data_IF_314950975536
#
_entry.id   IF_314950975536
#
_cell.length_a   1.000
_cell.length_b   1.000
_cell.length_c   1.000
_cell.angle_alpha   90.00
_cell.angle_beta   90.00
_cell.angle_gamma   90.00
#
_symmetry.space_group_name_H-M   'P 1'
#
loop_
_entity.id
_entity.type
_entity.pdbx_description
1 polymer ?
#
# COMPACT_ATOMS: atom_id res chain seq x y z
N UNK A 1 -4.88 3.91 -3.28
CA UNK A 1 -4.71 4.73 -4.15
C UNK A 1 -2.69 5.22 -3.99
N UNK A 2 -2.37 5.71 -2.67
CA UNK A 2 -1.19 5.99 -3.23
C UNK A 2 -0.41 4.53 -2.98
N UNK A 3 -0.76 3.67 -2.23
CA UNK A 3 -0.12 2.40 -2.47
C UNK A 3 0.06 1.54 -4.00
N UNK A 4 -0.93 1.66 -4.57
CA UNK A 4 -0.76 1.35 -5.89
C UNK A 4 0.23 2.38 -6.96
N UNK A 5 0.35 3.73 -6.86
CA UNK A 5 1.00 4.84 -7.04
C UNK A 5 2.83 4.44 -7.20
N UNK A 6 2.75 3.85 -5.46
CA UNK A 6 4.17 3.59 -5.31
C UNK A 6 4.39 2.26 -6.10
N UNK A 7 4.02 0.94 -5.91
CA UNK A 7 4.09 -0.18 -6.14
C UNK A 7 4.40 0.24 -7.73
N UNK A 8 3.14 0.81 -8.61
CA UNK A 8 3.69 0.23 -9.94
C UNK A 8 4.76 1.13 -10.80
N UNK A 9 5.34 2.37 -9.94
CA UNK A 9 5.92 3.22 -10.31
C UNK A 9 7.41 2.81 -9.78
N UNK A 10 7.74 1.52 -9.00
CA UNK A 10 9.27 1.07 -8.85
C UNK A 10 9.08 -0.07 -9.45
N UNK A 11 7.74 -0.66 -9.95
CA UNK A 11 7.92 -1.63 -11.01
C UNK A 11 7.98 -1.11 -12.62
N UNK A 12 7.82 0.05 -13.00
CA UNK A 12 8.26 0.42 -14.09
C UNK A 12 9.37 0.91 -14.16
N UNK A 13 10.13 1.19 -12.99
CA UNK A 13 11.60 2.08 -12.92
C UNK A 13 12.70 0.99 -13.02
N UNK A 14 12.05 0.03 -11.92
CA UNK A 14 13.19 -1.65 -12.16
C UNK A 14 13.11 -2.35 -13.60
N UNK A 15 11.85 -2.18 -13.95
CA UNK A 15 11.99 -3.20 -15.60
C UNK A 15 12.28 -2.15 -16.64
N UNK A 16 12.18 -0.71 -16.55
CA UNK A 16 12.72 -0.12 -17.08
C UNK A 16 14.58 0.09 -17.33
N UNK A 17 15.25 0.18 -15.84
CA UNK A 17 16.29 0.29 -15.83
C UNK A 17 17.01 -1.36 -16.68
N UNK A 18 16.77 -2.32 -15.74
CA UNK A 18 16.86 -3.54 -16.41
C UNK A 18 16.64 -3.63 -17.93
N UNK A 19 15.65 -3.53 -18.94
CA UNK A 19 15.80 -3.29 -20.18
C UNK A 19 16.97 -2.33 -20.85
N UNK A 20 17.32 -0.86 -19.72
CA UNK A 20 18.87 -0.35 -20.60
C UNK A 20 19.54 -0.49 -20.29
N UNK A 21 20.10 -1.30 -19.39
CA UNK A 21 21.26 -2.06 -18.88
C UNK A 21 21.63 -3.05 -19.73
N UNK A 22 20.63 -3.98 -19.87
CA UNK A 22 20.96 -5.41 -20.32
C UNK A 22 20.30 -5.66 -21.90
N UNK A 23 19.31 -5.33 -21.76
CA UNK A 23 18.05 -5.85 -23.35
C UNK A 23 18.15 -5.01 -24.40
N UNK A 24 18.75 -3.27 -23.78
CA UNK A 24 18.54 -2.22 -25.50
C UNK A 24 20.33 -2.79 -25.78
N UNK A 25 21.47 -3.13 -24.79
CA UNK A 25 22.73 -3.58 -25.56
C UNK A 25 22.87 -4.93 -27.01
N UNK A 26 21.89 -5.46 -26.65
CA UNK A 26 21.87 -6.74 -27.34
C UNK A 26 20.86 -6.43 -28.59
N UNK A 27 20.98 -7.44 -29.84
CA UNK A 27 20.27 -7.11 -31.13
C UNK A 27 19.29 -8.36 -31.21
N UNK A 28 18.12 -7.96 -29.72
CA UNK A 28 16.70 -8.56 -29.89
C UNK A 28 15.57 -7.97 -30.16
N UNK A 29 15.65 -6.94 -30.79
CA UNK A 29 14.75 -6.08 -31.10
C UNK A 29 12.70 -6.46 -30.54
N UNK A 30 12.63 -7.34 -31.93
CA UNK A 30 11.08 -8.02 -31.40
C UNK A 30 11.15 -8.49 -29.95
N UNK A 31 11.74 -9.14 -29.14
CA UNK A 31 11.51 -9.54 -27.60
C UNK A 31 11.73 -8.30 -26.65
N UNK A 32 12.63 -7.28 -26.83
CA UNK A 32 12.78 -6.02 -26.74
C UNK A 32 11.32 -5.30 -26.72
N UNK A 33 10.57 -5.32 -27.56
CA UNK A 33 9.33 -4.77 -28.37
C UNK A 33 8.84 -5.13 -27.00
N UNK A 34 8.40 -6.78 -27.35
CA UNK A 34 7.52 -7.52 -26.54
C UNK A 34 8.00 -6.90 -24.76
N UNK A 35 8.64 -7.11 -24.19
CA UNK A 35 9.08 -6.82 -22.75
C UNK A 35 9.03 -5.10 -22.69
N UNK A 36 9.08 -4.10 -23.16
CA UNK A 36 9.07 -2.92 -23.24
C UNK A 36 7.12 -2.97 -23.29
N UNK A 37 6.33 -3.51 -23.35
CA UNK A 37 4.99 -3.28 -24.05
C UNK A 37 4.47 -4.28 -22.58
N UNK A 38 4.75 -4.65 -22.33
CA UNK A 38 4.87 -6.25 -21.31
C UNK A 38 4.85 -5.60 -19.96
N UNK A 39 6.24 -5.02 -19.55
CA UNK A 39 6.70 -4.30 -18.83
C UNK A 39 5.59 -3.13 -17.95
N UNK A 40 5.03 -2.19 -19.56
CA UNK A 40 4.64 -0.94 -19.15
C UNK A 40 2.68 -1.75 -18.57
N UNK A 41 2.41 -2.72 -18.77
CA UNK A 41 0.97 -3.19 -18.54
C UNK A 41 1.19 -3.68 -17.07
N UNK A 42 1.86 -4.98 -16.99
CA UNK A 42 2.39 -5.36 -16.38
C UNK A 42 2.52 -4.70 -14.62
N UNK A 43 3.50 -3.23 -14.72
CA UNK A 43 3.78 -2.59 -13.28
C UNK A 43 2.77 -1.61 -13.20
N UNK A 44 1.38 -1.59 -14.07
CA UNK A 44 -0.08 -1.03 -13.58
C UNK A 44 -0.93 -1.89 -13.33
N UNK A 45 -0.52 -3.36 -13.68
CA UNK A 45 -1.36 -4.72 -12.87
C UNK A 45 -1.12 -4.99 -11.46
N UNK A 46 0.10 -5.36 -11.66
CA UNK A 46 0.81 -5.90 -10.24
C UNK A 46 0.56 -5.43 -8.73
N UNK A 47 -0.19 -4.15 -8.83
CA UNK A 47 -0.86 -3.52 -7.63
C UNK A 47 -2.09 -3.95 -7.06
N UNK A 48 -2.68 -4.39 -7.83
CA UNK A 48 -4.25 -5.22 -8.34
C UNK A 48 -4.08 -7.41 -8.07
N UNK A 49 -3.34 -7.40 -7.51
CA UNK A 49 -2.56 -8.81 -6.95
C UNK A 49 -2.19 -8.71 -5.36
N UNK A 50 -3.15 -9.17 -5.00
CA UNK A 50 -2.69 -9.91 -3.18
C UNK A 50 -3.49 -10.91 -2.85
N UNK A 51 -2.46 -11.66 -2.24
CA UNK A 51 -2.61 -13.33 -1.96
C UNK A 51 -1.68 -13.57 -0.71
N UNK A 52 -2.90 -13.45 0.13
CA UNK A 52 -2.33 -13.65 1.63
C UNK A 52 -1.87 -14.90 2.09
N UNK A 53 -0.47 -14.95 2.29
CA UNK A 53 0.09 -16.06 3.55
C UNK A 53 0.09 -15.86 4.69
N UNK A 54 -0.32 -16.95 5.67
CA UNK A 54 -0.32 -17.12 6.66
C UNK A 54 1.04 -17.19 7.34
N UNK A 55 1.62 -16.47 8.24
CA UNK A 55 3.12 -16.28 8.65
C UNK A 55 3.08 -16.24 10.24
N UNK A 56 3.55 -17.03 11.04
CA UNK A 56 3.80 -17.15 12.31
C UNK A 56 4.90 -16.42 12.61
N UNK A 57 4.93 -14.81 12.15
CA UNK A 57 5.80 -13.48 12.90
C UNK A 57 6.09 -13.60 14.22
N UNK A 58 7.43 -14.11 14.80
CA UNK A 58 7.48 -14.05 16.01
C UNK A 58 7.74 -11.90 16.40
N UNK A 59 7.16 -11.80 17.07
CA UNK A 59 6.81 -10.07 17.47
C UNK A 59 8.24 -9.73 17.95
N UNK A 60 9.52 -9.08 17.24
CA UNK A 60 10.49 -8.29 18.12
C UNK A 60 9.76 -6.85 18.44
N UNK A 61 9.70 -6.97 19.88
CA UNK A 61 8.85 -5.61 20.33
C UNK A 61 10.44 -4.39 20.25
N UNK A 62 10.05 -3.42 19.03
CA UNK A 62 11.15 -3.23 19.14
C UNK A 62 10.64 -1.87 20.16
N UNK A 63 11.64 -2.08 21.15
CA UNK A 63 12.24 -1.13 22.02
C UNK A 63 12.11 0.25 22.12
N UNK A 64 11.04 1.02 21.95
CA UNK A 64 10.94 2.62 21.35
C UNK A 64 11.41 2.98 22.89
N UNK A 65 12.31 3.54 22.75
CA UNK A 65 12.69 4.74 24.06
C UNK A 65 11.96 5.71 24.11
N UNK A 66 11.40 5.91 25.12
CA UNK A 66 10.71 7.33 25.28
C UNK A 66 11.27 8.60 25.68
N UNK A 67 10.78 9.08 24.52
CA UNK A 67 11.48 10.88 24.93
C UNK A 67 10.79 11.56 25.68
N UNK A 68 11.81 12.01 26.96
CA UNK A 68 11.11 12.83 27.86
C UNK A 68 10.92 14.28 27.64
N UNK A 69 9.55 14.18 27.55
CA UNK A 69 8.67 15.38 27.41
C UNK A 69 9.32 16.53 28.42
N UNK A 70 9.60 17.46 28.59
CA UNK A 70 9.73 18.09 29.27
C UNK A 70 8.82 19.11 29.72
N UNK A 71 8.05 18.88 30.63
CA UNK A 71 6.66 19.13 31.93
C UNK A 71 7.45 20.69 31.93
N UNK A 72 6.84 21.32 31.21
CA UNK A 72 6.90 23.41 31.50
C UNK A 72 5.81 23.54 32.39
N UNK A 73 5.92 23.65 33.57
CA UNK A 73 5.05 25.13 34.97
C UNK A 73 3.24 24.60 34.60
N UNK A 74 2.67 24.37 35.26
CA UNK A 74 1.19 24.66 35.83
C UNK A 74 0.93 26.15 35.30
N UNK A 75 0.14 25.89 34.60
CA UNK A 75 -1.07 27.53 34.45
C UNK A 75 -2.59 26.27 34.48
N UNK A 76 -3.58 26.56 35.61
CA UNK A 76 -4.83 26.51 36.01
C UNK A 76 -5.42 27.14 34.93
N UNK A 77 -5.96 26.69 34.09
CA UNK A 77 -7.56 27.31 33.06
C UNK A 77 -8.29 26.38 33.50
N UNK A 78 -9.19 27.27 34.11
CA UNK A 78 -10.46 26.80 34.58
C UNK A 78 -11.34 26.44 33.14
N UNK A 79 -11.92 25.39 32.14
CA UNK A 79 -12.72 25.52 31.24
C UNK A 79 -13.78 25.28 31.36
N UNK A 80 -14.94 26.08 31.13
CA UNK A 80 -16.13 25.33 30.59
C UNK A 80 -16.57 24.84 30.19
N UNK A 81 -17.45 23.76 30.44
CA UNK A 81 -17.34 22.68 29.31
C UNK A 81 -18.53 22.89 28.62
N UNK A 82 -18.21 23.66 27.46
CA UNK A 82 -19.40 24.09 26.08
C UNK A 82 -19.45 22.81 25.46
N UNK A 83 -20.35 22.17 25.64
CA UNK A 83 -20.67 21.53 24.30
C UNK A 83 -20.39 21.93 22.99
N UNK A 84 -19.10 21.58 22.31
CA UNK A 84 -19.20 21.45 20.54
C UNK A 84 -19.34 20.44 20.12
N UNK A 85 -20.77 20.98 19.34
CA UNK A 85 -20.94 19.76 18.47
C UNK A 85 -19.87 19.85 17.58
N UNK A 86 -19.29 18.58 17.08
CA UNK A 86 -18.02 18.72 16.62
C UNK A 86 -18.59 18.84 14.72
N UNK A 87 -18.70 19.87 14.52
CA UNK A 87 -18.73 20.19 13.22
C UNK A 87 -17.81 19.26 12.24
N UNK A 88 -17.82 18.27 11.51
CA UNK A 88 -17.25 17.97 10.69
C UNK A 88 -15.85 18.72 9.91
N UNK A 89 -15.13 18.61 9.62
CA UNK A 89 -14.06 19.77 9.46
C UNK A 89 -14.06 18.70 8.10
N UNK A 90 -14.65 19.43 7.13
CA UNK A 90 -14.26 18.99 6.01
C UNK A 90 -12.75 18.83 5.22
N UNK A 91 -11.93 18.43 4.73
CA UNK A 91 -10.55 18.50 4.10
C UNK A 91 -11.19 18.74 2.72
N UNK A 92 -10.80 20.03 2.56
CA UNK A 92 -11.05 20.75 0.92
C UNK A 92 -9.63 20.35 0.54
N UNK A 93 -8.32 20.15 0.63
CA UNK A 93 -7.28 20.08 0.26
C UNK A 93 -7.54 18.49 -0.82
N UNK A 94 -8.58 17.08 -0.58
CA UNK A 94 -7.90 16.57 -1.36
C UNK A 94 -9.21 16.31 -2.66
N UNK A 95 -10.66 17.59 -2.52
CA UNK A 95 -10.99 17.24 -3.77
C UNK A 95 -10.29 18.41 -4.86
N UNK A 96 -9.83 19.33 -3.87
CA UNK A 96 -8.72 20.67 -4.98
C UNK A 96 -7.85 19.54 -5.63
N UNK A 97 -7.00 18.48 -5.02
CA UNK A 97 -6.24 17.99 -5.71
C UNK A 97 -6.27 16.74 -6.99
N UNK A 98 -8.14 16.08 -6.74
CA UNK A 98 -8.55 15.38 -7.66
C UNK A 98 -9.11 16.23 -8.65
N UNK A 99 -9.54 17.71 -8.29
CA UNK A 99 -10.58 18.77 -9.66
C UNK A 99 -8.88 19.16 -9.91
N UNK A 100 -7.89 19.54 -9.46
CA UNK A 100 -6.48 19.86 -10.80
C UNK A 100 -6.14 18.55 -11.42
N UNK A 101 -6.17 17.60 -10.72
CA UNK A 101 -5.92 16.43 -11.56
C UNK A 101 -6.69 16.22 -12.72
N UNK A 102 -8.20 16.10 -12.67
CA UNK A 102 -8.95 16.41 -13.96
C UNK A 102 -8.48 17.37 -14.87
N UNK A 103 -8.86 18.14 -14.47
CA UNK A 103 -8.28 19.52 -15.32
C UNK A 103 -7.28 19.25 -15.98
N UNK A 104 -6.23 18.44 -15.52
CA UNK A 104 -4.86 18.53 -16.44
C UNK A 104 -4.53 17.46 -17.30
N UNK A 105 -5.48 16.81 -16.97
CA UNK A 105 -5.93 15.26 -17.92
C UNK A 105 -6.45 15.87 -18.65
N UNK A 106 -7.32 16.70 -18.70
CA UNK A 106 -8.86 17.35 -19.61
C UNK A 106 -7.87 17.75 -20.91
N UNK A 107 -7.09 18.70 -20.35
CA UNK A 107 -6.09 19.33 -21.29
C UNK A 107 -5.22 18.87 -22.14
N UNK A 108 -4.49 18.05 -21.78
CA UNK A 108 -3.69 16.97 -22.45
C UNK A 108 -4.14 15.78 -23.04
N UNK A 109 -5.40 15.48 -22.74
CA UNK A 109 -5.98 14.30 -23.65
C UNK A 109 -6.65 15.37 -24.41
N UNK A 110 -7.43 16.72 -24.85
CA UNK A 110 -7.62 17.58 -25.65
C UNK A 110 -6.47 17.81 -26.67
N UNK A 111 -5.45 17.88 -26.30
CA UNK A 111 -4.09 18.20 -27.01
C UNK A 111 -3.76 17.05 -27.72
N UNK A 112 -4.04 16.12 -27.10
CA UNK A 112 -3.59 14.56 -27.99
C UNK A 112 -4.38 14.44 -29.08
N UNK A 113 -5.65 14.61 -29.13
CA UNK A 113 -6.76 14.22 -29.70
C UNK A 113 -6.77 15.09 -30.88
N UNK A 114 -6.21 16.55 -30.61
CA UNK A 114 -6.36 17.39 -31.40
C UNK A 114 -5.22 17.20 -32.60
N UNK A 115 -3.61 16.85 -32.14
CA UNK A 115 -2.69 16.16 -32.53
C UNK A 115 -3.07 15.11 -33.74
N UNK A 116 -3.79 14.09 -33.11
CA UNK A 116 -4.30 12.78 -34.33
C UNK A 116 -5.04 13.41 -34.91
N UNK A 117 -5.95 14.35 -35.08
CA UNK A 117 -7.00 15.13 -36.07
C UNK A 117 -6.08 15.85 -36.68
N UNK A 118 -5.62 16.38 -36.79
CA UNK A 118 -4.18 16.79 -37.57
C UNK A 118 -3.84 16.63 -38.64
N UNK A 119 -3.20 15.37 -37.67
CA UNK A 119 -2.65 14.16 -38.94
C UNK A 119 -3.41 13.95 -39.90
N UNK A 120 -4.79 12.94 -39.32
CA UNK A 120 -5.60 12.73 -40.09
C UNK A 120 -5.97 13.34 -41.24
N UNK A 121 -6.23 14.50 -40.79
CA UNK A 121 -7.04 15.54 -41.67
C UNK A 121 -5.96 16.32 -42.80
N UNK A 122 -4.55 15.98 -42.66
CA UNK A 122 -3.68 16.26 -44.11
C UNK A 122 -3.82 15.46 -45.20
N UNK A 123 -4.15 13.76 -43.95
CA UNK A 123 -4.67 12.81 -45.52
C UNK A 123 -5.82 13.21 -46.03
N UNK A 124 -6.47 13.95 -45.72
CA UNK A 124 -7.58 14.30 -46.63
C UNK A 124 -7.47 15.23 -47.49
N UNK A 125 -6.71 16.50 -46.96
CA UNK A 125 -6.56 17.51 -47.73
C UNK A 125 -5.31 17.42 -49.34
N UNK A 126 -4.79 15.99 -48.99
CA UNK A 126 -4.01 16.02 -49.99
C UNK A 126 -3.89 14.56 -50.97
N UNK A 127 -3.41 14.58 -51.99
CA UNK A 127 -2.91 13.88 -52.86
C UNK A 127 -2.68 12.37 -52.34
N UNK A 128 -3.60 10.87 -52.18
CA UNK A 128 -3.12 9.82 -51.98
C UNK A 128 -3.17 8.87 -53.28
N UNK A 129 -1.36 8.30 -52.77
CA UNK A 129 -1.63 7.10 -54.10
C UNK A 129 -1.01 5.81 -53.37
N UNK A 130 -1.56 4.55 -53.68
CA UNK A 130 -1.60 3.54 -53.02
C UNK A 130 0.14 2.72 -53.57
N UNK A 131 0.71 2.35 -52.84
CA UNK A 131 1.96 1.59 -53.26
C UNK A 131 2.21 0.28 -52.82
N UNK A 132 2.42 -0.92 -53.21
CA UNK A 132 2.37 -2.07 -52.63
C UNK A 132 1.35 -1.91 -51.25
N UNK A 133 0.07 -2.43 -51.11
CA UNK A 133 -1.06 -1.69 -50.72
C UNK A 133 -0.81 -0.56 -49.14
N UNK A 134 0.07 -0.17 -49.44
CA UNK A 134 0.52 0.80 -48.34
C UNK A 134 -0.09 2.39 -48.91
N UNK A 135 -0.39 3.20 -47.98
CA UNK A 135 -1.11 4.47 -48.77
C UNK A 135 0.19 5.50 -48.17
N UNK A 136 -0.02 6.62 -49.27
CA UNK A 136 1.32 7.48 -49.47
C UNK A 136 0.35 8.97 -49.30
N UNK A 137 0.22 9.45 -48.73
CA UNK A 137 -0.11 10.80 -48.56
C UNK A 137 1.17 12.03 -49.15
N UNK A 138 0.70 12.55 -50.25
CA UNK A 138 1.73 13.64 -50.21
C UNK A 138 1.82 15.14 -50.62
N UNK A 139 2.51 15.40 -49.61
CA UNK A 139 2.19 16.65 -48.33
C UNK A 139 3.25 17.59 -49.59
N UNK A 140 2.50 19.05 -49.33
CA UNK A 140 3.09 20.41 -50.10
C UNK A 140 4.23 20.69 -48.93
N UNK A 141 4.08 20.23 -47.52
CA UNK A 141 5.17 20.88 -46.84
C UNK A 141 6.74 20.33 -46.87
N UNK A 142 7.70 20.86 -46.69
CA UNK A 142 9.27 20.49 -46.73
C UNK A 142 9.17 19.20 -45.14
N UNK A 143 9.21 18.50 -45.77
CA UNK A 143 9.18 17.00 -44.05
C UNK A 143 9.99 15.63 -45.05
N UNK A 144 10.87 15.28 -43.62
CA UNK A 144 11.21 13.96 -44.20
C UNK A 144 10.15 13.21 -43.80
N UNK A 145 10.14 11.96 -44.99
CA UNK A 145 8.90 11.05 -44.46
C UNK A 145 8.93 10.94 -43.37
N UNK A 146 7.54 10.24 -42.64
CA UNK A 146 6.91 9.40 -41.67
C UNK A 146 5.78 8.67 -41.80
N UNK A 147 5.76 7.95 -40.75
CA UNK A 147 4.34 6.92 -40.96
C UNK A 147 3.55 7.19 -39.74
N UNK A 148 2.55 7.09 -40.25
CA UNK A 148 0.85 7.24 -38.92
C UNK A 148 -0.09 6.04 -39.22
N UNK A 149 -0.29 5.44 -38.82
CA UNK A 149 -1.21 4.29 -38.53
C UNK A 149 -0.63 3.65 -40.04
N UNK A 150 -1.00 3.14 -40.94
CA UNK A 150 -1.36 2.63 -42.33
C UNK A 150 -0.47 3.30 -43.36
N UNK A 151 -0.32 4.64 -42.84
CA UNK A 151 -0.16 5.57 -43.89
C UNK A 151 1.34 6.18 -43.88
N UNK A 152 2.16 6.65 -45.09
CA UNK A 152 3.37 7.13 -45.03
C UNK A 152 3.59 8.88 -45.97
N UNK A 153 3.36 9.63 -45.03
CA UNK A 153 3.33 10.90 -45.08
C UNK A 153 5.21 11.72 -45.81
N UNK A 154 4.76 12.05 -47.02
CA UNK A 154 5.88 12.41 -47.24
C UNK A 154 5.68 14.07 -48.31
N UNK A 155 6.95 14.46 -48.80
CA UNK A 155 7.06 15.53 -50.13
C UNK A 155 6.24 15.34 -51.29
N UNK A 156 5.87 15.82 -51.61
CA UNK A 156 5.48 15.55 -53.04
C UNK A 156 6.76 16.29 -54.02
N UNK A 157 7.29 17.09 -53.95
CA UNK A 157 8.49 17.72 -55.21
C UNK A 157 9.35 16.34 -54.39
N UNK A 158 9.55 16.02 -53.42
CA UNK A 158 10.88 15.15 -53.29
C UNK A 158 10.23 13.42 -54.17
N UNK A 159 9.08 13.25 -53.85
CA UNK A 159 8.67 11.86 -54.05
C UNK A 159 8.47 11.98 -55.82
N UNK A 160 8.10 12.95 -56.46
CA UNK A 160 7.33 13.22 -57.61
C UNK A 160 8.73 13.36 -59.03
N UNK A 161 10.24 14.15 -58.20
CA UNK A 161 11.60 14.16 -58.41
C UNK A 161 12.21 12.92 -58.20
N UNK A 162 11.45 11.65 -57.73
CA UNK A 162 12.62 11.10 -57.14
C UNK A 162 13.80 11.20 -56.12
N UNK A 163 13.70 11.92 -55.45
CA UNK A 163 14.98 11.59 -54.46
C UNK A 163 14.72 10.86 -53.49
N UNK A 164 13.63 10.48 -52.88
CA UNK A 164 13.49 9.73 -52.12
C UNK A 164 14.19 8.38 -52.21
N UNK A 165 15.42 8.25 -51.96
CA UNK A 165 15.79 6.41 -51.90
C UNK A 165 15.05 5.65 -51.26
N UNK A 166 15.27 4.40 -52.13
CA UNK A 166 14.43 3.26 -51.71
C UNK A 166 14.59 2.45 -50.34
N UNK A 167 15.93 2.87 -49.90
CA UNK A 167 16.24 2.69 -48.21
C UNK A 167 15.17 3.21 -47.31
N UNK A 168 15.11 4.44 -47.34
CA UNK A 168 14.12 5.23 -46.67
C UNK A 168 12.78 4.56 -46.73
N UNK A 169 12.30 4.70 -48.17
CA UNK A 169 11.01 3.79 -48.01
C UNK A 169 10.76 2.74 -47.80
N UNK A 170 11.66 1.88 -48.20
CA UNK A 170 11.62 0.14 -46.72
C UNK A 170 11.55 0.11 -45.88
N UNK A 171 12.25 1.76 -45.17
CA UNK A 171 12.39 2.49 -43.59
C UNK A 171 10.39 2.21 -43.27
N UNK A 172 10.07 3.35 -43.99
CA UNK A 172 8.15 4.25 -43.54
C UNK A 172 8.06 2.45 -43.49
N UNK A 173 7.78 1.59 -44.58
CA UNK A 173 7.20 0.85 -44.57
C UNK A 173 7.00 -0.73 -43.64
N UNK A 174 8.52 -0.59 -43.24
CA UNK A 174 8.74 -1.34 -41.97
C UNK A 174 7.49 -0.60 -40.44
N UNK A 175 7.47 0.48 -40.35
CA UNK A 175 6.91 1.04 -39.42
C UNK A 175 5.37 0.69 -39.39
N UNK A 176 4.83 0.76 -40.95
CA UNK A 176 3.25 0.03 -41.49
C UNK A 176 2.81 -1.13 -40.78
N UNK A 177 3.89 -2.00 -41.71
CA UNK A 177 3.72 -3.44 -41.70
C UNK A 177 4.00 -3.49 -39.99
N UNK A 178 4.50 -3.30 -39.20
CA UNK A 178 4.82 -3.82 -37.74
C UNK A 178 3.79 -2.44 -37.23
N UNK A 179 2.71 -2.26 -37.66
CA UNK A 179 1.88 -1.28 -36.62
C UNK A 179 2.84 -0.33 -35.43
N UNK A 180 3.66 -0.37 -35.82
CA UNK A 180 4.59 0.77 -34.62
C UNK A 180 3.48 1.92 -33.89
N UNK A 181 3.02 2.37 -34.94
CA UNK A 181 1.65 3.74 -34.32
C UNK A 181 0.80 2.90 -32.94
N UNK A 182 0.92 1.93 -32.84
CA UNK A 182 -0.29 1.34 -31.79
C UNK A 182 0.25 1.51 -30.01
N UNK A 183 1.90 0.70 -30.23
CA UNK A 183 2.68 0.82 -29.38
C UNK A 183 2.97 2.76 -29.42
N UNK A 184 3.01 3.58 -29.99
CA UNK A 184 3.31 4.94 -29.32
C UNK A 184 2.21 5.34 -28.47
N UNK A 185 0.53 4.73 -29.37
CA UNK A 185 -0.88 5.47 -29.20
C UNK A 185 -0.59 4.95 -27.68
N UNK A 186 -0.45 3.67 -27.56
CA UNK A 186 -1.00 3.18 -25.82
C UNK A 186 0.10 4.43 -24.89
N UNK A 187 1.38 4.35 -25.10
CA UNK A 187 2.35 4.83 -24.24
C UNK A 187 1.75 6.70 -24.01
N UNK A 188 1.43 6.96 -24.94
CA UNK A 188 1.24 8.69 -25.49
C UNK A 188 -0.42 8.23 -24.31
N UNK A 189 -1.55 7.74 -24.55
CA UNK A 189 -2.08 7.13 -23.53
C UNK A 189 -1.69 7.63 -22.14
N UNK A 190 -1.16 6.29 -21.90
CA UNK A 190 -0.61 6.30 -20.26
C UNK A 190 0.16 7.57 -19.70
N UNK A 191 0.78 8.27 -20.60
CA UNK A 191 1.53 9.32 -20.32
C UNK A 191 0.46 10.91 -20.16
N UNK A 192 -0.63 10.75 -20.90
CA UNK A 192 -1.47 11.67 -20.25
C UNK A 192 -2.07 11.22 -18.88
N UNK A 193 -2.79 10.05 -18.99
CA UNK A 193 -3.19 9.91 -17.74
C UNK A 193 -2.41 9.98 -16.40
N UNK A 194 -0.72 9.31 -16.99
CA UNK A 194 0.34 9.59 -15.68
C UNK A 194 1.16 10.66 -15.99
N UNK A 195 0.99 11.61 -16.11
CA UNK A 195 1.48 13.06 -16.77
C UNK A 195 2.16 13.47 -15.80
N UNK A 196 2.34 13.10 -14.52
CA UNK A 196 3.02 13.55 -13.00
C UNK A 196 4.23 12.55 -13.34
N UNK A 197 4.17 11.58 -13.45
CA UNK A 197 5.24 10.44 -13.82
C UNK A 197 6.07 10.05 -14.58
N UNK A 198 7.23 10.87 -14.90
CA UNK A 198 8.26 11.06 -16.05
C UNK A 198 8.50 9.90 -16.32
N UNK A 199 8.49 8.70 -16.21
CA UNK A 199 9.04 6.96 -16.46
C UNK A 199 8.48 6.88 -17.43
N UNK A 200 7.48 7.24 -17.72
CA UNK A 200 6.47 7.12 -19.55
C UNK A 200 6.79 7.65 -20.25
N UNK A 201 7.67 9.19 -20.43
CA UNK A 201 8.62 9.75 -21.12
C UNK A 201 9.66 8.59 -21.65
N UNK A 202 10.53 8.00 -20.85
CA UNK A 202 11.70 7.06 -20.98
C UNK A 202 11.33 5.72 -21.38
N UNK A 203 10.04 5.90 -21.21
CA UNK A 203 9.30 4.03 -21.73
C UNK A 203 9.08 4.57 -23.08
N UNK A 204 8.78 5.88 -23.69
CA UNK A 204 8.30 5.89 -25.34
C UNK A 204 9.55 6.37 -26.17
N UNK A 205 10.74 7.13 -25.29
CA UNK A 205 11.87 6.79 -25.72
C UNK A 205 12.27 5.29 -26.22
N UNK A 206 12.21 4.86 -25.15
CA UNK A 206 12.72 3.01 -25.57
C UNK A 206 12.32 2.29 -26.62
N UNK A 207 10.65 2.13 -26.64
CA UNK A 207 9.85 1.90 -27.42
C UNK A 207 9.95 2.44 -28.77
N UNK A 208 10.10 3.65 -29.32
CA UNK A 208 10.35 4.49 -30.04
C UNK A 208 11.39 3.85 -30.72
N UNK A 209 12.78 4.27 -29.81
CA UNK A 209 14.08 3.59 -30.37
C UNK A 209 14.13 1.93 -30.65
N UNK A 210 13.86 1.68 -30.15
CA UNK A 210 13.59 -0.20 -30.55
C UNK A 210 12.88 -0.39 -31.50
N UNK A 211 11.73 0.74 -32.20
CA UNK A 211 10.95 0.36 -33.85
C UNK A 211 12.39 0.76 -34.34
N UNK A 212 13.02 2.25 -34.26
CA UNK A 212 13.89 2.04 -35.56
C UNK A 212 14.85 1.01 -35.12
N UNK A 213 15.34 -0.03 -34.81
CA UNK A 213 16.08 -0.40 -34.67
C UNK A 213 15.22 -1.88 -35.54
N UNK A 214 14.36 -2.41 -35.14
CA UNK A 214 13.39 -3.17 -36.04
C UNK A 214 13.40 -2.30 -37.41
N UNK A 215 12.91 -1.56 -37.90
CA UNK A 215 12.79 -0.81 -39.20
C UNK A 215 14.26 -0.42 -40.33
N UNK A 216 15.72 -0.40 -39.51
CA UNK A 216 16.81 -0.70 -39.95
C UNK A 216 17.15 -2.33 -40.35
N UNK A 217 16.63 -2.92 -38.82
CA UNK A 217 17.21 -4.60 -39.50
C UNK A 217 16.07 -5.32 -40.59
N UNK A 218 15.26 -3.99 -41.06
CA UNK A 218 14.36 -4.73 -42.08
C UNK A 218 14.62 -4.25 -43.43
N UNK A 219 15.31 -3.17 -43.38
CA UNK A 219 16.54 -2.01 -44.56
C UNK A 219 17.17 -3.12 -45.04
N UNK A 220 17.92 -3.51 -43.95
CA UNK A 220 19.50 -4.40 -44.37
C UNK A 220 19.02 -5.57 -44.83
N UNK A 221 17.98 -6.53 -44.28
CA UNK A 221 17.51 -7.25 -44.64
C UNK A 221 17.35 -7.44 -46.66
N UNK A 222 16.73 -6.22 -46.76
CA UNK A 222 16.38 -6.23 -48.38
C UNK A 222 17.21 -6.24 -48.83
N UNK A 223 17.91 -4.41 -49.13
CA UNK A 223 19.00 -4.33 -49.65
C UNK A 223 20.46 -4.43 -49.41
N UNK A 224 20.77 -5.23 -48.13
CA UNK A 224 22.09 -5.82 -48.24
C UNK A 224 23.64 -5.44 -48.32
N UNK A 225 22.94 -3.34 -48.09
CA UNK A 225 24.05 -2.55 -48.60
C UNK A 225 23.85 -1.86 -47.03
N UNK A 226 24.91 -2.14 -45.99
CA UNK A 226 25.11 -1.26 -44.84
C UNK A 226 25.46 -0.03 -44.92
N UNK A 227 26.56 0.19 -45.55
CA UNK A 227 27.28 1.33 -45.52
C UNK A 227 26.68 2.75 -45.91
N UNK A 228 26.02 2.24 -47.50
CA UNK A 228 25.25 3.13 -48.40
C UNK A 228 24.15 3.35 -47.09
N UNK A 229 23.28 2.33 -46.33
CA UNK A 229 22.04 3.24 -46.02
C UNK A 229 22.28 4.12 -44.55
N UNK A 230 24.33 3.49 -43.77
CA UNK A 230 24.40 4.33 -42.53
C UNK A 230 24.51 5.86 -42.98
N UNK A 231 25.33 6.20 -44.37
CA UNK A 231 26.13 7.16 -44.75
C UNK A 231 24.27 7.73 -45.08
N UNK A 232 23.20 7.33 -46.14
CA UNK A 232 22.12 8.37 -46.00
C UNK A 232 21.56 8.94 -44.61
N UNK A 233 21.33 7.72 -43.68
CA UNK A 233 21.10 8.40 -42.59
C UNK A 233 21.71 9.58 -41.86
N UNK A 234 22.96 9.69 -42.00
CA UNK A 234 23.82 10.73 -41.61
C UNK A 234 23.64 11.86 -42.74
N UNK A 235 23.67 11.71 -43.86
CA UNK A 235 23.20 13.00 -44.43
C UNK A 235 21.78 13.54 -44.32
N UNK A 236 21.07 12.99 -43.89
CA UNK A 236 19.45 13.13 -43.44
C UNK A 236 19.80 14.37 -41.92
N UNK A 237 19.99 13.50 -40.94
CA UNK A 237 20.35 14.38 -39.67
C UNK A 237 21.41 15.61 -40.33
N UNK A 238 22.49 15.87 -41.31
CA UNK A 238 23.01 17.21 -41.46
C UNK A 238 22.30 18.22 -42.05
N UNK A 239 21.40 17.65 -42.60
CA UNK A 239 20.27 18.58 -43.01
C UNK A 239 19.63 19.65 -41.98
N UNK A 240 19.80 18.89 -40.66
CA UNK A 240 18.75 19.95 -39.57
C UNK A 240 19.94 21.23 -39.21
N UNK A 241 19.82 22.49 -39.55
CA UNK A 241 20.61 23.60 -38.57
C UNK A 241 20.56 23.56 -37.23
N UNK A 242 21.86 23.32 -36.92
CA UNK A 242 21.92 23.57 -35.30
C UNK A 242 21.50 24.94 -35.08
N UNK A 243 20.55 25.07 -33.99
CA UNK A 243 20.98 26.41 -33.20
C UNK A 243 22.06 26.37 -31.90
N UNK A 244 22.70 27.11 -31.66
CA UNK A 244 23.48 26.71 -30.73
C UNK A 244 23.15 26.53 -29.60
N UNK A 245 22.11 26.72 -28.83
CA UNK A 245 21.29 26.65 -27.34
C UNK A 245 20.34 24.95 -27.34
N UNK A 246 20.50 24.84 -28.76
CA UNK A 246 19.67 23.48 -29.08
C UNK A 246 20.59 21.84 -28.85
N UNK A 247 19.97 21.52 -28.19
CA UNK A 247 20.59 20.37 -28.07
C UNK A 247 20.13 18.94 -29.19
N UNK A 248 21.00 18.75 -30.35
CA UNK A 248 20.47 17.48 -31.16
C UNK A 248 20.10 16.38 -30.63
N UNK A 249 19.00 16.40 -30.33
CA UNK A 249 18.49 15.16 -29.32
C UNK A 249 18.29 13.67 -30.19
N UNK A 250 18.19 14.27 -31.58
CA UNK A 250 18.32 13.17 -32.69
C UNK A 250 19.73 12.19 -32.82
N UNK A 251 20.67 12.83 -32.75
CA UNK A 251 21.96 12.39 -32.85
C UNK A 251 22.48 11.45 -32.21
N UNK A 252 21.75 11.44 -30.75
CA UNK A 252 22.40 10.05 -29.71
C UNK A 252 21.34 9.19 -30.33
N UNK A 253 20.03 9.16 -30.63
CA UNK A 253 19.29 8.09 -31.29
C UNK A 253 19.82 7.61 -32.06
N UNK A 254 20.06 7.91 -33.23
CA UNK A 254 20.57 7.44 -34.31
C UNK A 254 22.23 7.43 -34.51
N UNK A 255 23.01 7.78 -33.60
CA UNK A 255 24.37 6.88 -33.13
C UNK A 255 24.17 5.76 -32.51
N UNK A 256 22.91 5.65 -31.34
CA UNK A 256 22.60 4.23 -31.17
C UNK A 256 22.26 3.23 -32.26
N UNK A 257 21.66 3.76 -33.04
CA UNK A 257 20.82 2.79 -34.45
C UNK A 257 22.12 2.69 -35.61
N UNK A 258 23.32 3.42 -35.50
CA UNK A 258 24.54 3.05 -36.55
C UNK A 258 25.25 2.42 -35.99
N UNK A 259 25.44 2.13 -34.31
CA UNK A 259 26.18 1.28 -33.53
C UNK A 259 25.14 -0.32 -33.25
N UNK A 260 24.26 0.05 -33.24
CA UNK A 260 23.08 -1.52 -33.56
C UNK A 260 23.19 -2.23 -34.46
N UNK A 261 23.31 -1.30 -35.77
CA UNK A 261 23.76 -2.38 -36.87
C UNK A 261 24.53 -3.29 -37.32
N UNK A 262 25.51 -2.57 -36.69
CA UNK A 262 26.95 -3.63 -36.72
C UNK A 262 26.81 -4.36 -35.96
N UNK A 263 26.71 -4.30 -34.71
CA UNK A 263 26.33 -4.85 -33.99
C UNK A 263 26.21 -6.96 -33.90
N UNK A 264 27.05 -7.71 -33.66
CA UNK A 264 26.94 -8.77 -33.58
C UNK A 264 26.78 -9.26 -31.91
N UNK A 265 25.62 -10.65 -31.81
CA UNK A 265 25.13 -10.78 -30.46
C UNK A 265 25.33 -12.36 -30.89
N UNK A 266 25.65 -13.30 -29.61
CA UNK A 266 25.52 -14.28 -29.46
C UNK A 266 24.07 -14.48 -29.01
N UNK A 267 24.01 -15.79 -30.09
CA UNK A 267 22.51 -16.60 -29.58
C UNK A 267 22.30 -17.13 -27.99
N UNK A 268 23.36 -17.58 -27.90
CA UNK A 268 23.21 -18.44 -26.43
C UNK A 268 22.82 -17.30 -24.93
N UNK A 269 23.90 -16.18 -24.84
CA UNK A 269 23.55 -15.29 -24.31
C UNK A 269 22.56 -14.80 -24.59
N UNK A 270 21.41 -14.49 -25.57
CA UNK A 270 20.35 -13.50 -25.60
C UNK A 270 19.06 -14.37 -25.31
N UNK A 271 19.73 -15.53 -24.98
CA UNK A 271 18.61 -16.87 -24.49
C UNK A 271 18.35 -16.77 -23.04
N UNK A 272 19.82 -16.60 -22.77
CA UNK A 272 20.22 -16.62 -20.73
C UNK A 272 19.28 -15.47 -20.75
N UNK A 273 19.41 -14.05 -21.04
CA UNK A 273 18.86 -12.72 -20.87
C UNK A 273 17.18 -12.90 -20.78
N UNK A 274 16.64 -13.51 -22.00
CA UNK A 274 15.65 -13.39 -22.10
C UNK A 274 14.75 -14.03 -20.41
N UNK A 275 15.05 -15.54 -20.03
CA UNK A 275 15.56 -16.24 -18.81
C UNK A 275 14.98 -15.14 -17.83
N UNK A 276 16.21 -14.53 -17.61
CA UNK A 276 16.75 -13.69 -16.75
C UNK A 276 15.44 -12.75 -16.94
N UNK A 277 14.93 -11.93 -18.44
CA UNK A 277 13.91 -11.00 -18.07
C UNK A 277 12.67 -11.62 -17.48
N UNK A 278 12.00 -13.01 -18.22
CA UNK A 278 11.02 -13.49 -17.41
C UNK A 278 11.01 -13.48 -16.14
N UNK A 279 12.61 -14.15 -15.19
CA UNK A 279 12.61 -14.38 -13.85
C UNK A 279 12.78 -13.00 -13.34
N UNK A 280 12.81 -12.06 -14.02
CA UNK A 280 12.75 -10.74 -13.21
C UNK A 280 11.64 -10.43 -12.81
N UNK A 281 10.47 -10.25 -13.77
CA UNK A 281 9.21 -9.79 -13.88
C UNK A 281 8.56 -11.25 -13.26
N UNK A 282 8.85 -12.32 -13.12
CA UNK A 282 8.22 -13.30 -12.31
C UNK A 282 8.47 -12.83 -10.55
N UNK A 283 10.02 -12.46 -10.09
CA UNK A 283 10.34 -12.04 -8.47
C UNK A 283 9.45 -10.79 -8.56
N UNK A 284 9.44 -9.91 -9.46
CA UNK A 284 8.97 -8.42 -8.77
C UNK A 284 7.44 -9.17 -8.67
N UNK A 285 6.51 -9.76 -8.87
CA UNK A 285 5.56 -10.31 -9.06
C UNK A 285 5.36 -11.17 -7.59
N UNK A 286 6.08 -12.06 -7.08
CA UNK A 286 6.08 -12.55 -5.86
C UNK A 286 6.28 -12.07 -4.95
N UNK A 287 7.29 -10.56 -5.20
CA UNK A 287 7.71 -9.53 -4.07
C UNK A 287 6.02 -8.57 -4.11
N UNK A 288 5.16 -8.68 -4.96
CA UNK A 288 4.53 -7.38 -4.87
C UNK A 288 3.31 -7.88 -4.30
N UNK A 289 2.54 -9.26 -4.66
CA UNK A 289 1.44 -9.95 -4.90
C UNK A 289 1.15 -10.95 -3.62
N UNK A 290 2.20 -10.72 -2.57
CA UNK A 290 2.26 -11.84 -1.60
C UNK A 290 1.98 -10.93 -0.37
N UNK A 291 1.45 -10.68 0.44
CA UNK A 291 1.22 -10.16 2.10
C UNK A 291 1.26 -11.01 2.82
N UNK A 292 1.79 -10.56 3.78
CA UNK A 292 1.37 -11.63 5.60
C UNK A 292 0.43 -10.99 5.67
N UNK A 293 -0.44 -12.47 6.33
CA UNK A 293 -2.00 -11.90 7.18
C UNK A 293 -1.20 -11.74 8.35
N UNK A 294 -1.68 -10.55 8.61
CA UNK A 294 -1.49 -10.40 10.35
C UNK A 294 -2.67 -10.63 11.01
N UNK A 295 -2.90 -11.97 11.31
CA UNK A 295 -3.79 -12.51 12.21
C UNK A 295 -4.49 -11.57 13.51
N UNK A 296 -5.47 -10.94 13.20
CA UNK A 296 -5.92 -10.18 14.48
C UNK A 296 -5.97 -10.84 15.28
N UNK A 297 -5.30 -10.93 16.53
CA UNK A 297 -5.19 -11.86 17.95
C UNK A 297 -5.66 -10.80 19.03
N UNK A 298 -7.06 -11.32 19.22
CA UNK A 298 -7.69 -10.38 20.27
C UNK A 298 -7.27 -10.53 21.39
N UNK A 299 -6.27 -9.31 21.96
CA UNK A 299 -5.43 -9.22 22.89
C UNK A 299 -6.48 -8.98 23.93
N UNK A 300 -6.21 -9.19 25.19
CA UNK A 300 -7.33 -9.43 26.57
C UNK A 300 -6.33 -8.94 27.35
N UNK A 301 -6.47 -7.50 28.23
CA UNK A 301 -5.86 -7.56 29.08
C UNK A 301 -6.38 -7.76 30.71
N UNK A 302 -5.59 -8.26 31.37
CA UNK A 302 -6.70 -8.36 32.78
C UNK A 302 -5.38 -7.82 33.74
N UNK A 303 -6.49 -7.22 34.47
CA UNK A 303 -5.61 -5.54 35.35
C UNK A 303 -5.87 -6.35 36.53
N UNK A 304 -5.66 -7.24 37.76
CA UNK A 304 -5.43 -7.79 39.26
C UNK A 304 -4.82 -6.38 39.99
N UNK A 305 -5.99 -5.97 40.75
CA UNK A 305 -6.55 -5.02 41.31
C UNK A 305 -5.36 -4.71 42.37
N UNK A 306 -5.12 -3.52 42.99
CA UNK A 306 -4.29 -3.40 43.79
C UNK A 306 -2.59 -4.12 44.09
N UNK A 307 -1.99 -4.47 45.27
CA UNK A 307 -0.76 -4.93 44.91
C UNK A 307 0.46 -4.09 45.55
N UNK A 308 1.37 -5.37 46.16
CA UNK A 308 2.58 -4.94 47.21
C UNK A 308 1.71 -4.21 48.66
N UNK A 309 2.01 -2.82 48.66
CA UNK A 309 1.64 -1.81 49.54
C UNK A 309 -0.38 -1.78 49.96
N UNK A 310 -0.70 -1.56 48.96
CA UNK A 310 -2.09 -1.85 48.45
C UNK A 310 -2.62 -2.70 48.79
N UNK A 311 -3.42 -3.08 50.10
CA UNK A 311 -4.18 -4.92 50.28
C UNK A 311 -5.44 -4.66 49.61
N UNK A 312 -5.77 -3.53 49.02
CA UNK A 312 -7.43 -3.25 49.08
C UNK A 312 -8.49 -3.97 49.94
N UNK A 313 -9.45 -4.20 49.57
CA UNK A 313 -10.42 -4.87 50.64
C UNK A 313 -9.70 -6.14 51.82
N UNK A 314 -9.80 -6.17 53.21
CA UNK A 314 -9.51 -7.09 54.04
C UNK A 314 -10.24 -7.25 55.09
N UNK A 315 -10.61 -8.70 55.30
CA UNK A 315 -11.10 -9.33 56.40
C UNK A 315 -9.94 -10.18 57.16
N UNK A 316 -9.74 -10.46 58.47
CA UNK A 316 -9.22 -11.21 59.00
C UNK A 316 -7.60 -11.63 58.27
N UNK A 317 -7.04 -12.24 57.50
CA UNK A 317 -5.81 -12.61 56.58
C UNK A 317 -6.48 -12.46 55.12
N UNK A 318 -7.65 -12.56 55.13
CA UNK A 318 -8.33 -12.62 53.56
C UNK A 318 -7.75 -11.07 52.93
N UNK A 319 -6.89 -11.20 51.88
CA UNK A 319 -6.51 -9.77 51.31
C UNK A 319 -6.76 -9.31 49.71
N UNK A 320 -8.06 -8.73 49.51
CA UNK A 320 -8.33 -8.60 47.92
C UNK A 320 -7.00 -9.10 46.75
N UNK A 321 -6.31 -7.76 46.88
CA UNK A 321 -4.70 -8.58 46.05
C UNK A 321 -4.29 -9.69 45.85
N UNK A 322 -4.22 -10.68 46.40
CA UNK A 322 -4.55 -12.16 46.15
C UNK A 322 -5.15 -12.86 45.89
N UNK A 323 -6.32 -12.46 46.42
CA UNK A 323 -7.04 -12.94 45.55
C UNK A 323 -7.36 -12.84 44.25
N UNK A 324 -7.63 -11.89 43.76
CA UNK A 324 -8.11 -11.25 42.55
C UNK A 324 -6.28 -11.58 41.72
N UNK A 325 -5.63 -11.41 42.11
CA UNK A 325 -4.23 -12.30 41.58
C UNK A 325 -4.21 -13.78 41.23
N UNK A 326 -4.64 -14.17 42.37
CA UNK A 326 -4.49 -15.41 42.13
C UNK A 326 -5.73 -16.13 41.12
N UNK A 327 -6.79 -15.69 40.80
CA UNK A 327 -7.84 -14.94 39.84
C UNK A 327 -7.11 -14.87 38.14
N UNK A 328 -6.34 -13.78 38.39
CA UNK A 328 -5.66 -13.30 37.31
C UNK A 328 -4.81 -14.58 36.39
N UNK A 329 -3.98 -15.13 37.53
CA UNK A 329 -3.17 -16.08 37.15
C UNK A 329 -3.51 -17.64 36.43
N UNK A 330 -4.71 -18.00 37.18
CA UNK A 330 -5.82 -18.79 36.87
C UNK A 330 -6.66 -18.54 35.52
N UNK A 331 -6.76 -17.37 34.90
CA UNK A 331 -7.08 -16.86 33.53
C UNK A 331 -6.04 -17.17 32.19
N UNK A 332 -4.83 -16.56 33.09
CA UNK A 332 -3.83 -16.54 32.32
C UNK A 332 -2.90 -17.92 32.02
N UNK A 333 -3.47 -19.01 32.84
CA UNK A 333 -3.39 -20.50 32.76
C UNK A 333 -3.64 -21.20 31.87
N UNK A 334 -5.37 -20.50 31.32
CA UNK A 334 -6.08 -21.21 30.30
C UNK A 334 -5.99 -20.86 28.88
N UNK A 335 -4.99 -19.37 28.99
CA UNK A 335 -4.93 -19.04 27.18
C UNK A 335 -4.23 -19.92 26.46
N UNK A 336 -5.13 -20.02 25.19
CA UNK A 336 -5.03 -20.83 24.09
C UNK A 336 -4.42 -20.04 23.07
N UNK A 337 -3.44 -20.74 22.25
CA UNK A 337 -2.15 -20.26 21.46
C UNK A 337 -2.82 -19.40 20.35
N UNK A 338 -3.77 -19.84 19.61
CA UNK A 338 -4.31 -19.47 18.33
C UNK A 338 -5.16 -18.93 18.11
N UNK A 339 -5.73 -18.00 18.87
CA UNK A 339 -7.04 -16.56 18.07
C UNK A 339 -6.68 -15.46 19.44
N UNK A 340 -6.18 -15.74 20.78
CA UNK A 340 -6.80 -15.00 21.99
C UNK A 340 -5.51 -14.53 22.68
N UNK A 341 -4.86 -13.42 22.90
CA UNK A 341 -3.73 -13.64 23.66
C UNK A 341 -3.93 -12.73 25.39
N UNK A 342 -4.35 -13.43 26.36
CA UNK A 342 -4.41 -13.01 27.38
C UNK A 342 -2.83 -12.37 28.07
N UNK A 343 -3.38 -11.44 28.59
CA UNK A 343 -1.82 -10.51 29.06
C UNK A 343 -2.38 -9.42 30.83
N UNK A 344 -1.41 -10.47 31.62
CA UNK A 344 -1.98 -9.54 33.20
C UNK A 344 -0.88 -8.41 33.12
N UNK A 345 -1.63 -7.40 33.88
CA UNK A 345 -0.14 -5.88 33.98
C UNK A 345 0.34 -6.50 35.22
N UNK A 346 0.23 -7.05 36.45
CA UNK A 346 0.88 -7.85 37.43
C UNK A 346 0.58 -9.40 38.12
N UNK A 347 1.68 -9.79 37.85
CA UNK A 347 2.00 -11.52 37.89
C UNK A 347 2.05 -12.16 39.15
N UNK A 348 2.61 -11.02 40.07
CA UNK A 348 2.98 -10.90 41.65
C UNK A 348 2.50 -10.09 42.00
N UNK A 349 2.80 -10.08 43.57
CA UNK A 349 2.01 -9.44 44.79
C UNK A 349 2.65 -7.82 44.25
N UNK A 350 3.72 -7.01 43.37
CA UNK A 350 4.05 -5.97 43.49
C UNK A 350 2.99 -5.03 42.72
N UNK A 351 3.52 -3.72 43.67
CA UNK A 351 2.28 -2.42 43.59
C UNK A 351 2.67 -1.80 42.40
N UNK A 352 1.50 -1.39 41.71
CA UNK A 352 1.34 -0.97 40.21
C UNK A 352 0.41 0.71 40.39
N UNK A 353 0.86 1.77 40.16
CA UNK A 353 0.16 2.66 40.35
C UNK A 353 -0.74 2.80 39.03
N UNK A 354 -1.97 3.68 39.27
CA UNK A 354 -3.49 3.57 38.36
C UNK A 354 -2.70 4.58 37.34
N UNK A 355 -1.81 5.57 37.30
CA UNK A 355 -1.25 6.17 35.64
C UNK A 355 -0.23 4.92 35.10
N UNK A 356 0.34 4.23 35.62
CA UNK A 356 1.64 2.98 35.05
C UNK A 356 0.37 2.06 34.51
N UNK A 357 -0.72 1.10 34.94
CA UNK A 357 -1.63 0.49 34.95
C UNK A 357 -2.00 1.51 33.37
N UNK A 358 -2.75 1.94 33.19
CA UNK A 358 -3.39 3.18 31.91
C UNK A 358 -2.28 3.44 30.76
N UNK A 359 -0.65 3.19 31.51
CA UNK A 359 0.26 3.80 30.50
C UNK A 359 0.16 2.31 29.51
N UNK A 360 0.55 1.05 30.19
CA UNK A 360 0.66 -0.29 29.47
C UNK A 360 -0.18 -0.57 29.10
N UNK A 361 -1.62 -0.17 29.34
CA UNK A 361 -3.33 -0.58 29.10
C UNK A 361 -2.71 0.07 27.20
N UNK A 362 -2.83 1.08 27.70
CA UNK A 362 -2.34 1.99 26.38
C UNK A 362 -1.53 1.72 25.16
N UNK A 363 -0.44 1.08 25.65
CA UNK A 363 0.67 0.81 25.19
C UNK A 363 0.45 -0.96 24.14
N UNK A 364 -0.17 -1.42 24.90
CA UNK A 364 -0.76 -2.59 24.34
C UNK A 364 -1.70 -2.28 23.48
N UNK A 365 -2.58 -1.56 23.99
CA UNK A 365 -4.02 -1.58 22.79
C UNK A 365 -4.74 -2.51 22.45
N UNK A 366 -4.93 -3.15 23.39
CA UNK A 366 -6.09 -4.55 24.00
C UNK A 366 -7.49 -4.35 23.34
N UNK A 367 -8.01 -5.32 23.02
CA UNK A 367 -9.51 -5.31 23.07
C UNK A 367 -10.31 -4.85 23.61
N UNK A 368 -10.14 -5.67 24.44
CA UNK A 368 -11.00 -5.52 26.18
C UNK A 368 -10.22 -5.59 27.50
N UNK A 369 -9.83 -4.53 28.56
CA UNK A 369 -9.49 -4.86 29.71
C UNK A 369 -10.33 -4.96 30.30
N UNK A 370 -9.99 -6.21 31.82
CA UNK A 370 -10.84 -6.42 32.40
C UNK A 370 -10.13 -6.38 34.27
N UNK A 371 -10.76 -5.32 34.86
CA UNK A 371 -9.66 -4.83 35.87
C UNK A 371 -10.72 -5.86 37.11
N UNK A 372 -10.15 -6.53 37.70
CA UNK A 372 -10.93 -7.46 38.76
C UNK A 372 -10.55 -6.70 40.02
N UNK A 373 -11.78 -6.60 40.71
CA UNK A 373 -11.54 -6.04 42.06
C UNK A 373 -12.79 -6.88 43.27
N UNK A 374 -12.41 -7.15 44.25
CA UNK A 374 -13.58 -7.47 45.42
C UNK A 374 -14.01 -6.24 46.42
N UNK A 375 -14.98 -6.22 46.21
CA UNK A 375 -16.15 -5.40 46.94
C UNK A 375 -16.06 -5.41 48.40
N UNK A 376 -16.59 -4.35 49.68
CA UNK A 376 -16.71 -4.76 51.11
C UNK A 376 -17.67 -3.67 51.25
N UNK A 377 -18.70 -4.10 52.14
CA UNK A 377 -20.00 -3.25 52.52
C UNK A 377 -20.09 -3.43 54.36
N UNK A 378 -20.56 -2.69 54.43
CA UNK A 378 -21.44 -2.27 55.82
C UNK A 378 -22.30 -2.93 55.89
N UNK A 379 -23.12 -3.27 55.09
CA UNK A 379 -23.85 -4.34 55.37
C UNK A 379 -24.09 -5.64 55.09
N UNK A 380 -23.47 -6.31 55.66
CA UNK A 380 -22.79 -7.93 55.41
C UNK A 380 -23.65 -8.67 55.01
N UNK A 381 -25.24 -8.33 54.63
CA UNK A 381 -25.91 -8.77 53.52
C UNK A 381 -25.71 -8.91 51.99
N UNK A 382 -25.24 -7.93 51.53
CA UNK A 382 -24.61 -7.47 50.25
C UNK A 382 -23.83 -8.36 49.89
N UNK A 383 -24.49 -9.08 48.64
CA UNK A 383 -23.35 -10.12 48.13
C UNK A 383 -23.51 -9.96 46.49
N UNK A 384 -22.57 -10.78 45.88
CA UNK A 384 -22.39 -10.82 44.30
C UNK A 384 -21.65 -10.37 43.47
N UNK A 385 -21.77 -10.15 42.20
CA UNK A 385 -20.89 -9.45 41.14
C UNK A 385 -21.83 -8.02 40.92
N UNK A 386 -20.42 -7.24 40.83
CA UNK A 386 -20.91 -6.01 40.33
C UNK A 386 -20.20 -5.87 39.16
N UNK A 387 -20.46 -4.66 38.08
CA UNK A 387 -19.64 -4.30 37.31
C UNK A 387 -19.43 -2.66 37.00
N UNK A 388 -18.61 -2.00 36.61
CA UNK A 388 -18.62 -0.19 36.27
C UNK A 388 -17.52 -0.49 34.81
N UNK A 389 -18.64 0.42 34.43
CA UNK A 389 -17.49 1.20 33.07
C UNK A 389 -17.80 2.99 32.99
N UNK A 390 -16.97 3.53 32.75
CA UNK A 390 -17.17 4.84 32.27
C UNK A 390 -17.37 5.49 31.40
N UNK A 391 -18.31 6.73 31.18
CA UNK A 391 -19.26 7.41 30.38
C UNK A 391 -17.73 8.31 29.79
N UNK A 392 -17.04 8.64 30.36
CA UNK A 392 -15.67 9.33 30.01
C UNK A 392 -14.59 8.48 29.10
N UNK A 393 -14.91 7.28 29.14
CA UNK A 393 -14.10 6.33 27.52
C UNK A 393 -14.86 6.56 26.82
N UNK A 394 -14.38 6.64 25.67
CA UNK A 394 -14.77 6.52 23.86
C UNK A 394 -15.40 5.47 23.37
N UNK A 395 -15.31 4.32 24.51
CA UNK A 395 -15.76 2.59 24.31
C UNK A 395 -16.29 2.60 25.35
N UNK A 396 -17.48 3.55 25.68
CA UNK A 396 -18.49 2.75 26.72
C UNK A 396 -19.40 1.94 26.77
N UNK A 397 -19.99 2.32 25.64
CA UNK A 397 -21.31 1.07 25.25
C UNK A 397 -20.37 -0.13 24.82
N UNK A 398 -19.55 -0.56 24.42
CA UNK A 398 -19.22 -1.52 24.52
C UNK A 398 -18.35 -2.06 25.39
N UNK A 399 -17.92 -1.43 26.34
CA UNK A 399 -17.68 -1.40 28.11
C UNK A 399 -18.60 -1.88 28.88
N UNK A 400 -19.53 -1.12 28.76
CA UNK A 400 -21.01 -1.65 29.30
C UNK A 400 -21.44 -2.73 28.82
N UNK A 401 -21.83 -3.21 27.49
CA UNK A 401 -22.09 -4.52 26.76
C UNK A 401 -21.09 -6.00 27.28
N UNK A 402 -19.80 -5.57 27.75
CA UNK A 402 -19.35 -6.39 27.83
C UNK A 402 -19.27 -6.63 29.63
N UNK A 403 -19.87 -5.42 30.30
CA UNK A 403 -19.79 -5.47 31.38
C UNK A 403 -20.98 -6.39 32.09
N UNK A 404 -21.90 -6.03 31.50
CA UNK A 404 -23.67 -6.97 31.38
C UNK A 404 -23.13 -8.54 30.99
N UNK A 405 -22.42 -8.83 30.05
CA UNK A 405 -22.25 -10.40 29.21
C UNK A 405 -21.54 -10.79 30.47
N UNK A 406 -20.41 -10.05 31.18
CA UNK A 406 -19.56 -10.49 32.22
C UNK A 406 -20.24 -10.91 33.12
N UNK A 407 -20.73 -10.04 33.83
CA UNK A 407 -22.00 -10.61 35.32
C UNK A 407 -22.81 -11.15 34.80
N UNK A 408 -23.17 -11.30 34.09
CA UNK A 408 -24.18 -12.72 33.30
C UNK A 408 -23.14 -13.90 33.46
N UNK A 409 -22.48 -14.17 33.43
CA UNK A 409 -20.97 -15.11 33.03
C UNK A 409 -21.23 -15.53 34.61
N UNK A 410 -20.56 -14.38 35.35
CA UNK A 410 -19.63 -15.14 36.11
C UNK A 410 -21.07 -15.25 37.46
N UNK A 411 -22.32 -14.54 37.76
CA UNK A 411 -22.96 -15.18 38.80
C UNK A 411 -23.60 -16.45 38.19
N UNK A 412 -23.67 -16.72 39.94
CA UNK A 412 -24.63 -18.45 39.89
C UNK A 412 -24.97 -18.30 41.13
N UNK A 413 -25.16 -19.58 41.29
CA UNK A 413 -26.15 -19.74 42.79
C UNK A 413 -25.17 -19.41 44.36
N UNK A 414 -24.06 -19.32 44.38
CA UNK A 414 -22.96 -18.69 45.07
C UNK A 414 -22.63 -16.75 45.13
N UNK A 415 -23.12 -16.56 44.07
CA UNK A 415 -22.13 -15.04 43.91
C UNK A 415 -23.66 -14.69 43.13
N UNK A 416 -24.25 -13.88 43.23
CA UNK A 416 -25.99 -13.14 42.99
C UNK A 416 -25.46 -12.45 42.01
N UNK A 417 -26.52 -11.97 41.28
CA UNK A 417 -25.94 -11.29 40.09
C UNK A 417 -26.84 -9.57 40.72
N UNK A 418 -25.39 -9.20 40.62
CA UNK A 418 -25.38 -7.60 40.74
C UNK A 418 -25.27 -6.65 39.76
N UNK A 419 -25.13 -5.32 39.84
CA UNK A 419 -25.65 -4.41 38.86
C UNK A 419 -24.56 -4.22 38.26
N UNK A 420 -24.62 -3.62 36.71
CA UNK A 420 -23.87 -2.78 36.34
C UNK A 420 -23.78 -1.22 36.59
N UNK A 421 -22.75 -0.46 36.67
CA UNK A 421 -22.79 0.82 37.18
C UNK A 421 -21.78 1.41 36.09
N UNK A 422 -22.49 2.99 36.15
CA UNK A 422 -21.71 3.81 35.69
C UNK A 422 -20.60 3.96 37.06
N UNK A 423 -18.65 4.22 36.81
CA UNK A 423 -18.25 4.68 37.63
C UNK A 423 -17.02 5.38 37.00
N UNK A 424 -16.36 6.49 37.33
CA UNK A 424 -15.03 7.38 37.24
C UNK A 424 -13.70 6.66 37.70
N UNK A 425 -13.68 4.94 37.86
CA UNK A 425 -12.48 5.06 38.63
C UNK A 425 -11.65 5.52 37.19
N UNK A 426 -9.93 5.55 37.66
CA UNK A 426 -9.28 6.58 36.65
C UNK A 426 -9.02 5.29 35.62
N UNK A 427 -8.61 3.92 35.76
CA UNK A 427 -8.41 3.11 34.92
C UNK A 427 -9.19 3.10 33.98
N UNK A 428 -10.21 2.77 34.14
CA UNK A 428 -11.74 2.83 33.14
C UNK A 428 -11.60 4.37 32.37
N UNK A 429 -11.72 5.52 32.57
CA UNK A 429 -11.94 6.82 32.21
C UNK A 429 -10.34 6.95 31.23
N UNK A 430 -9.33 6.67 31.42
CA UNK A 430 -8.06 6.84 30.73
C UNK A 430 -7.55 5.92 30.08
N UNK A 431 -8.35 4.63 29.64
CA UNK A 431 -8.11 3.35 28.75
C UNK A 431 -8.70 4.07 27.64
N UNK A 432 -7.64 3.87 26.32
CA UNK A 432 -7.83 3.99 25.28
C UNK A 432 -8.44 2.99 24.34
N UNK A 433 -9.17 2.30 25.00
CA UNK A 433 -9.57 0.53 24.99
C UNK A 433 -10.90 0.32 25.50
N UNK A 434 -11.96 -0.37 25.19
CA UNK A 434 -13.19 -1.05 25.91
C UNK A 434 -11.82 -1.43 27.40
N UNK A 435 -12.61 -0.84 28.45
CA UNK A 435 -12.64 -1.48 29.71
C UNK A 435 -13.97 -1.45 30.60
N UNK A 436 -14.24 -2.23 31.65
CA UNK A 436 -14.62 -2.77 32.42
C UNK A 436 -13.77 -2.61 34.00
N UNK A 437 -14.80 -2.37 34.97
CA UNK A 437 -14.16 -2.98 36.46
C UNK A 437 -15.08 -4.17 37.00
N UNK A 438 -14.89 -5.55 37.46
CA UNK A 438 -15.95 -6.23 37.99
C UNK A 438 -15.36 -6.53 39.10
N UNK A 439 -15.98 -6.45 40.09
CA UNK A 439 -16.07 -7.02 41.70
C UNK A 439 -16.71 -8.27 41.73
N UNK A 440 -15.84 -9.10 41.92
CA UNK A 440 -16.21 -10.68 41.77
C UNK A 440 -16.58 -11.22 43.76
N UNK A 441 -18.17 -10.28 44.31
CA UNK A 441 -18.43 -10.47 45.40
C UNK A 441 -17.93 -9.91 46.55
N UNK A 442 -18.50 -9.79 47.81
CA UNK A 442 -17.94 -8.66 48.40
C UNK A 442 -17.47 -9.45 49.71
N UNK A 443 -16.29 -9.07 50.31
CA UNK A 443 -15.58 -10.05 51.17
C UNK A 443 -16.22 -9.38 52.17
N UNK A 444 -17.19 -8.81 52.67
CA UNK A 444 -18.26 -8.74 53.99
C UNK A 444 -18.85 -9.98 53.89
N UNK A 445 -19.54 -10.35 53.19
CA UNK A 445 -20.16 -11.49 52.95
C UNK A 445 -19.72 -12.99 53.06
N UNK A 446 -20.41 -13.35 54.17
CA UNK A 446 -19.87 -14.89 54.46
C UNK A 446 -19.69 -15.67 53.24
N UNK A 447 -20.61 -15.58 52.60
CA UNK A 447 -21.07 -16.69 50.98
C UNK A 447 -20.14 -16.60 50.36
N UNK A 448 -20.12 -14.98 49.97
CA UNK A 448 -18.61 -14.98 48.88
C UNK A 448 -17.94 -14.85 49.17
N UNK A 449 -17.52 -14.70 50.54
CA UNK A 449 -15.59 -14.60 50.89
C UNK A 449 -15.85 -16.05 50.66
N UNK A 450 -16.31 -16.68 51.60
CA UNK A 450 -15.90 -18.48 51.34
C UNK A 450 -16.27 -18.83 50.06
N UNK A 451 -16.87 -18.03 49.04
CA UNK A 451 -16.44 -18.92 47.76
C UNK A 451 -15.31 -18.30 46.88
N UNK A 452 -15.02 -17.28 47.02
CA UNK A 452 -14.31 -16.30 46.21
C UNK A 452 -12.33 -16.30 46.93
N UNK A 453 -12.27 -17.29 48.38
CA UNK A 453 -11.15 -17.48 49.06
C UNK A 453 -10.83 -18.57 48.82
N UNK A 454 -11.70 -20.08 48.30
CA UNK A 454 -11.65 -21.35 47.84
C UNK A 454 -11.23 -21.38 46.87
N UNK A 455 -10.61 -22.95 46.30
CA UNK A 455 -9.43 -23.06 45.13
C UNK A 455 -10.69 -23.43 43.88
N UNK A 456 -11.85 -23.94 44.53
CA UNK A 456 -12.53 -23.99 43.45
C UNK A 456 -13.45 -22.92 43.32
N UNK A 457 -13.91 -21.99 43.86
CA UNK A 457 -14.18 -21.17 43.29
C UNK A 457 -13.32 -20.22 42.57
N UNK A 458 -12.35 -19.61 42.75
CA UNK A 458 -11.34 -19.19 41.81
C UNK A 458 -11.41 -19.84 40.51
N UNK A 459 -11.15 -21.26 40.52
CA UNK A 459 -11.06 -22.15 39.53
C UNK A 459 -12.60 -22.12 38.57
N UNK A 460 -13.55 -21.59 39.29
CA UNK A 460 -14.91 -21.59 38.37
C UNK A 460 -14.97 -20.32 37.62
N UNK A 461 -14.53 -19.34 38.56
CA UNK A 461 -14.41 -17.80 38.48
C UNK A 461 -13.59 -17.59 37.07
N UNK A 462 -12.34 -18.35 37.31
CA UNK A 462 -11.36 -18.13 36.06
C UNK A 462 -12.26 -18.42 34.72
N UNK A 463 -12.40 -19.61 35.20
CA UNK A 463 -12.95 -20.76 33.84
C UNK A 463 -14.10 -19.45 33.10
N UNK A 464 -15.37 -19.06 33.84
CA UNK A 464 -16.33 -18.61 33.43
C UNK A 464 -16.04 -16.57 32.63
N UNK A 465 -14.55 -16.54 33.49
CA UNK A 465 -14.31 -14.99 32.45
C UNK A 465 -13.46 -15.76 31.09
N UNK A 466 -12.96 -16.78 31.54
CA UNK A 466 -12.18 -17.32 30.19
C UNK A 466 -13.10 -17.78 28.67
N UNK A 467 -14.36 -18.34 29.61
CA UNK A 467 -15.65 -18.55 28.42
C UNK A 467 -16.12 -17.38 27.75
N UNK A 468 -16.19 -16.40 28.78
CA UNK A 468 -16.72 -15.12 28.47
C UNK A 468 -15.38 -14.41 27.73
N UNK A 469 -14.23 -14.43 27.43
CA UNK A 469 -12.99 -14.16 26.83
C UNK A 469 -13.42 -14.71 25.39
N UNK A 470 -13.67 -15.72 25.35
CA UNK A 470 -14.00 -16.99 23.91
C UNK A 470 -15.31 -16.41 23.23
N UNK A 471 -15.69 -16.13 23.80
CA UNK A 471 -17.44 -15.25 23.08
C UNK A 471 -16.98 -13.66 22.03
#
# INVERSE_FOLDING_TARGET
MIDFLIKSSISLLALLIFYHLILEKEKMFHFNRYFLLVSLLFSLAVPFTSFEIEQDIPIITNKIIPQQVITADNLSIQTEVTNINTLEQINYWLPLLWLTYVVITLVLSFRFIRNIYIIISKAKASKVITHKNTKIVLLAEDTLPYTFWDTIYMNRNDYENREIEQELFTHEIAHVKQKHTLDVILVEVLKTLFWFNPIFIFYKKAIQLNHEFLADQNVIAVHRDLTFYQSLLLNKISISKPFSLASNLNFLATKKRLIMMTKITSKSRTTAIKFLAVFGVLAIFLLFSFKPVQLDKKTIVIDAGHGGMDSGAQIGAEQEKKIVESIANKISLLNGKDKIEIILLRKDDSFIAQSERVSEINKINPSLVISLHINTSKNINENGVNAYASKQNVFYEKSLESAKKLVDEISNEKLAKGEVKEANFFVLRNSKCPALLVEIGYLSNENDRNYITSQNGQNEIANKIFEFIKK
#
